data_IF_563061958067
#
_entry.id   IF_563061958067
#
_cell.length_a   1.000
_cell.length_b   1.000
_cell.length_c   1.000
_cell.angle_alpha   90.00
_cell.angle_beta   90.00
_cell.angle_gamma   90.00
#
_symmetry.space_group_name_H-M   'P 1'
#
loop_
_entity.id
_entity.type
_entity.pdbx_description
1 polymer ?
#
# COMPACT_ATOMS: atom_id res chain seq x y z
N UNK A 1 -14.46 -7.28 65.87
CA UNK A 1 -15.52 -6.10 66.35
C UNK A 1 -15.66 -5.31 64.80
N UNK A 2 -16.05 -6.12 64.21
CA UNK A 2 -17.82 -5.86 63.83
C UNK A 2 -17.96 -4.33 63.30
N UNK A 3 -17.71 -3.91 62.08
CA UNK A 3 -19.11 -4.08 61.27
C UNK A 3 -19.40 -3.99 59.52
N UNK A 4 -20.36 -4.69 59.53
CA UNK A 4 -21.04 -4.21 58.45
C UNK A 4 -21.82 -3.39 57.71
N UNK A 5 -22.09 -2.72 57.03
CA UNK A 5 -22.78 -1.90 56.25
C UNK A 5 -23.09 -2.56 54.29
N UNK A 6 -24.27 -3.11 54.33
CA UNK A 6 -24.42 -3.46 53.19
C UNK A 6 -25.12 -1.71 51.99
N UNK A 7 -25.21 -2.05 50.94
CA UNK A 7 -25.75 -1.44 50.28
C UNK A 7 -26.80 -2.00 49.49
N UNK A 8 -28.55 -1.19 49.42
CA UNK A 8 -29.54 -1.88 49.04
C UNK A 8 -29.38 -2.05 47.79
N UNK A 9 -29.69 -2.84 46.95
CA UNK A 9 -30.15 -3.24 45.90
C UNK A 9 -32.03 -2.39 45.86
N UNK A 10 -31.92 -1.32 44.86
CA UNK A 10 -33.39 -1.37 44.68
C UNK A 10 -34.18 -2.10 43.15
N UNK A 11 -34.75 -3.20 43.55
CA UNK A 11 -35.45 -3.92 42.35
C UNK A 11 -36.67 -3.25 42.03
N UNK A 12 -36.45 -2.41 41.21
CA UNK A 12 -38.34 -2.28 40.27
C UNK A 12 -38.64 -3.44 39.69
N UNK A 13 -39.86 -3.99 40.55
CA UNK A 13 -40.87 -5.21 39.54
C UNK A 13 -41.85 -4.35 38.88
N UNK A 14 -41.81 -4.55 37.35
CA UNK A 14 -43.16 -4.29 37.13
C UNK A 14 -43.18 -5.55 36.21
N UNK A 15 -44.72 -5.76 36.43
CA UNK A 15 -45.12 -7.08 36.25
C UNK A 15 -45.57 -7.27 34.58
N UNK A 16 -45.44 -8.31 33.96
CA UNK A 16 -45.52 -9.34 33.22
C UNK A 16 -45.95 -8.61 31.71
N UNK A 17 -44.67 -8.52 31.21
CA UNK A 17 -45.15 -9.64 29.16
C UNK A 17 -43.68 -10.21 29.22
N UNK A 18 -43.77 -11.32 29.08
CA UNK A 18 -43.05 -12.73 28.70
C UNK A 18 -42.63 -11.82 27.09
N UNK A 19 -40.59 -11.34 27.71
CA UNK A 19 -39.99 -10.69 26.41
C UNK A 19 -39.72 -11.99 25.16
N UNK A 20 -40.01 -12.42 24.03
CA UNK A 20 -39.74 -13.05 22.94
C UNK A 20 -38.16 -13.59 23.41
N UNK A 21 -38.07 -14.96 23.73
CA UNK A 21 -36.90 -15.42 23.92
C UNK A 21 -36.09 -15.16 22.12
N UNK A 22 -34.99 -14.62 22.40
CA UNK A 22 -33.94 -14.25 21.23
C UNK A 22 -33.60 -15.82 20.75
N UNK A 23 -33.89 -16.68 19.80
CA UNK A 23 -33.00 -17.16 19.22
C UNK A 23 -32.14 -17.07 19.30
N UNK A 24 -30.91 -17.75 19.34
CA UNK A 24 -29.93 -17.93 19.16
C UNK A 24 -29.29 -18.62 17.62
N UNK A 25 -28.97 -17.80 16.60
CA UNK A 25 -29.12 -18.34 15.18
C UNK A 25 -29.12 -17.29 14.58
N UNK A 26 -28.36 -15.83 14.53
CA UNK A 26 -28.14 -15.10 13.45
C UNK A 26 -26.77 -14.53 13.46
N UNK A 27 -26.32 -14.39 14.86
CA UNK A 27 -25.12 -13.44 15.01
C UNK A 27 -23.69 -13.98 14.27
N UNK A 28 -23.59 -15.43 14.73
CA UNK A 28 -22.19 -16.51 14.29
C UNK A 28 -21.96 -15.86 12.76
N UNK A 29 -22.96 -15.99 12.58
CA UNK A 29 -22.67 -16.29 10.80
C UNK A 29 -21.99 -14.75 9.73
N UNK A 30 -22.19 -13.75 10.73
CA UNK A 30 -22.00 -12.51 10.15
C UNK A 30 -20.58 -12.24 10.77
N UNK A 31 -20.47 -12.64 12.35
CA UNK A 31 -19.18 -12.61 12.84
C UNK A 31 -17.80 -13.79 12.36
N UNK A 32 -18.14 -14.95 11.77
CA UNK A 32 -17.76 -15.66 10.79
C UNK A 32 -17.28 -15.21 9.29
N UNK A 33 -18.08 -14.22 8.59
CA UNK A 33 -17.73 -13.58 7.57
C UNK A 33 -16.66 -12.42 7.82
N UNK A 34 -16.64 -12.17 9.12
CA UNK A 34 -15.40 -10.92 9.69
C UNK A 34 -14.24 -11.62 9.56
N UNK A 35 -14.27 -13.25 9.83
CA UNK A 35 -12.59 -13.66 9.91
C UNK A 35 -12.15 -14.37 8.50
N UNK A 36 -12.59 -14.12 7.42
CA UNK A 36 -11.62 -14.96 6.40
C UNK A 36 -11.31 -13.77 5.26
N UNK A 37 -10.30 -13.19 6.06
CA UNK A 37 -8.89 -12.89 4.81
C UNK A 37 -9.69 -13.70 3.45
N UNK A 38 -9.14 -13.11 2.69
CA UNK A 38 -8.45 -13.66 1.15
C UNK A 38 -7.09 -13.97 1.71
N UNK A 39 -7.04 -15.55 2.14
CA UNK A 39 -5.29 -15.94 2.48
C UNK A 39 -4.69 -16.10 1.55
N UNK A 40 -5.31 -16.66 -0.14
CA UNK A 40 -4.76 -15.98 -1.00
C UNK A 40 -3.53 -15.01 -1.73
N UNK A 41 -4.61 -13.53 -1.27
CA UNK A 41 -3.60 -12.35 -1.65
C UNK A 41 -2.80 -12.34 -0.67
N UNK A 42 -2.63 -12.63 0.60
CA UNK A 42 -1.48 -12.73 1.29
C UNK A 42 -0.63 -13.55 1.10
N UNK A 43 -0.96 -14.87 0.64
CA UNK A 43 0.27 -16.12 0.83
C UNK A 43 0.98 -15.46 -1.13
N UNK A 44 -0.02 -15.11 -1.95
CA UNK A 44 0.80 -14.39 -3.04
C UNK A 44 1.67 -13.27 -2.76
N UNK A 45 1.46 -12.09 -2.11
CA UNK A 45 2.27 -11.30 -1.89
C UNK A 45 3.19 -11.97 -1.11
N UNK A 46 3.37 -12.89 -0.14
CA UNK A 46 4.40 -13.24 0.61
C UNK A 46 5.47 -13.91 -0.20
N UNK A 47 4.94 -14.60 -1.24
CA UNK A 47 5.75 -15.37 -1.66
C UNK A 47 6.39 -14.95 -2.85
N UNK A 48 6.12 -13.84 -3.15
CA UNK A 48 7.23 -12.53 -4.68
C UNK A 48 7.73 -11.74 -3.27
N UNK A 49 7.39 -11.50 -2.08
CA UNK A 49 8.47 -10.74 -1.25
C UNK A 49 9.63 -11.80 -0.96
N UNK A 50 8.98 -13.05 -0.33
CA UNK A 50 10.33 -13.85 -0.01
C UNK A 50 11.32 -14.31 -1.20
N UNK A 51 11.01 -14.37 -2.54
CA UNK A 51 11.57 -14.92 -3.61
C UNK A 51 12.36 -13.20 -3.75
N UNK A 52 11.88 -11.97 -3.81
CA UNK A 52 12.45 -10.34 -3.80
C UNK A 52 13.45 -10.59 -2.72
N UNK A 53 13.51 -11.16 -1.39
CA UNK A 53 14.93 -11.32 0.09
C UNK A 53 15.22 -12.35 -0.64
N UNK A 54 15.12 -13.35 -1.10
CA UNK A 54 16.27 -14.69 -1.62
C UNK A 54 17.13 -14.23 -2.61
N UNK A 55 16.37 -13.05 -3.63
CA UNK A 55 17.52 -12.81 -5.17
C UNK A 55 18.41 -11.29 -4.29
N UNK A 56 17.75 -10.16 -4.06
CA UNK A 56 18.46 -9.47 -3.02
C UNK A 56 19.77 -9.87 -1.95
N UNK A 57 19.48 -11.21 -1.53
CA UNK A 57 20.90 -11.87 -0.67
C UNK A 57 21.47 -12.94 -1.21
N UNK A 58 21.35 -12.91 -2.49
CA UNK A 58 22.15 -13.74 -3.59
C UNK A 58 23.13 -13.10 -4.27
N UNK A 59 22.16 -11.71 -4.61
CA UNK A 59 22.97 -10.70 -5.13
C UNK A 59 24.00 -9.89 -4.42
N UNK A 60 23.87 -9.62 -3.42
CA UNK A 60 24.42 -9.16 -2.22
C UNK A 60 25.72 -9.98 -2.29
N UNK A 61 25.16 -11.13 -1.90
CA UNK A 61 26.36 -12.01 -1.62
C UNK A 61 27.42 -12.13 -2.71
N UNK A 62 26.85 -12.04 -4.01
CA UNK A 62 27.59 -12.44 -5.10
C UNK A 62 28.75 -11.32 -5.33
N UNK A 63 27.60 -9.99 -5.34
CA UNK A 63 28.65 -8.46 -5.14
C UNK A 63 29.51 -8.53 -4.24
N UNK A 64 29.15 -8.80 -2.98
CA UNK A 64 30.52 -8.67 -1.68
C UNK A 64 31.41 -9.49 -2.10
N UNK A 65 31.13 -10.65 -3.16
CA UNK A 65 32.29 -11.46 -2.83
C UNK A 65 33.43 -11.20 -3.85
N UNK A 66 32.81 -10.48 -5.13
CA UNK A 66 33.58 -9.97 -6.21
C UNK A 66 34.23 -8.20 -5.60
N UNK A 67 33.52 -7.93 -4.69
CA UNK A 67 34.36 -6.80 -4.07
C UNK A 67 35.77 -7.34 -3.23
N UNK A 68 35.62 -8.53 -2.13
CA UNK A 68 36.40 -9.04 -1.54
C UNK A 68 37.75 -9.57 -2.60
N UNK A 69 37.32 -10.17 -4.15
CA UNK A 69 38.04 -10.91 -4.72
C UNK A 69 38.85 -9.90 -5.40
N UNK A 70 38.24 -8.59 -5.90
CA UNK A 70 38.70 -7.45 -7.04
C UNK A 70 39.64 -6.55 -6.07
N UNK A 71 38.83 -6.76 -4.78
CA UNK A 71 39.87 -5.18 -4.20
C UNK A 71 39.55 -3.71 -4.70
N UNK A 72 38.67 -4.07 -5.89
CA UNK A 72 38.24 -2.56 -7.01
C UNK A 72 37.14 -1.83 -5.95
N UNK A 73 38.11 -0.51 -5.77
CA UNK A 73 36.84 0.55 -4.77
C UNK A 73 35.05 1.00 -5.87
N UNK A 74 35.42 0.95 -7.13
CA UNK A 74 33.74 0.52 -7.59
C UNK A 74 33.16 -0.60 -7.23
N UNK A 75 33.52 -1.74 -7.23
CA UNK A 75 32.81 -3.00 -6.94
C UNK A 75 32.63 -3.08 -5.87
N UNK A 76 33.27 -2.23 -4.26
CA UNK A 76 32.84 -1.83 -2.76
C UNK A 76 31.80 -0.79 -3.02
N UNK A 77 31.46 0.05 -3.93
CA UNK A 77 30.80 0.63 -4.24
C UNK A 77 29.56 0.28 -4.41
N UNK A 78 29.67 -0.50 -5.50
CA UNK A 78 28.35 -1.67 -5.90
C UNK A 78 28.02 -2.36 -4.50
N UNK A 79 28.59 -2.52 -4.21
CA UNK A 79 28.51 -3.93 -3.03
C UNK A 79 27.79 -3.09 -1.66
N UNK A 80 28.41 -1.89 -1.44
CA UNK A 80 27.31 -1.18 -0.50
C UNK A 80 26.07 -0.88 -0.81
N UNK A 81 26.13 -0.50 -2.18
CA UNK A 81 24.38 -0.02 -2.58
C UNK A 81 23.93 -1.08 -2.50
N UNK A 82 24.11 -2.59 -2.21
CA UNK A 82 23.43 -3.66 -2.51
C UNK A 82 22.95 -4.09 -0.73
N UNK A 83 23.83 -3.50 -0.22
CA UNK A 83 23.25 -3.56 1.39
C UNK A 83 22.16 -2.98 1.96
N UNK A 84 22.42 -1.63 1.46
CA UNK A 84 21.10 -0.69 1.67
C UNK A 84 19.59 -1.63 0.68
N UNK A 85 19.83 -2.04 -0.58
CA UNK A 85 18.72 -2.01 -0.95
C UNK A 85 18.12 -3.35 -0.16
N UNK A 86 19.17 -4.41 0.39
CA UNK A 86 18.92 -5.69 0.73
C UNK A 86 18.20 -5.16 1.84
N UNK A 87 18.42 -4.40 3.24
CA UNK A 87 17.74 -3.83 4.15
C UNK A 87 16.30 -3.05 4.03
N UNK A 88 16.19 -2.69 2.46
CA UNK A 88 15.22 -2.02 2.84
C UNK A 88 14.16 -2.99 2.30
N UNK A 89 14.37 -4.05 1.20
CA UNK A 89 13.64 -5.52 1.20
C UNK A 89 13.15 -6.36 2.49
N UNK A 90 14.27 -5.87 3.46
CA UNK A 90 14.31 -6.21 4.98
C UNK A 90 12.92 -6.00 5.61
N UNK A 91 12.99 -4.43 5.26
CA UNK A 91 11.94 -3.62 6.11
C UNK A 91 10.35 -4.28 5.22
N UNK A 92 10.28 -3.97 4.08
CA UNK A 92 8.84 -4.36 3.52
C UNK A 92 8.77 -5.20 3.57
N UNK A 93 9.66 -6.72 3.72
CA UNK A 93 8.91 -7.93 4.27
C UNK A 93 8.66 -7.84 5.70
N UNK A 94 9.21 -7.19 6.45
CA UNK A 94 8.33 -7.00 8.01
C UNK A 94 6.86 -6.13 7.47
N UNK A 95 7.44 -5.50 7.49
CA UNK A 95 5.84 -4.53 6.93
C UNK A 95 4.66 -4.97 6.10
N UNK A 96 4.86 -5.96 5.52
CA UNK A 96 4.23 -6.80 5.10
C UNK A 96 3.25 -7.64 5.68
N UNK A 97 4.16 -8.31 6.83
CA UNK A 97 3.36 -8.98 8.54
C UNK A 97 2.87 -8.57 8.86
N UNK A 98 3.15 -6.99 9.19
CA UNK A 98 2.83 -6.44 10.19
C UNK A 98 1.52 -5.61 9.47
N UNK A 99 1.41 -5.36 7.93
CA UNK A 99 0.31 -4.91 7.48
C UNK A 99 -0.83 -5.75 7.63
N UNK A 100 -0.84 -7.22 7.51
CA UNK A 100 -1.79 -8.36 7.79
C UNK A 100 -2.39 -8.59 8.91
N UNK A 101 -1.42 -7.91 9.73
CA UNK A 101 -2.15 -8.50 11.51
C UNK A 101 -3.44 -7.77 11.81
N UNK A 102 -4.28 -8.16 12.06
CA UNK A 102 -5.69 -7.97 12.48
C UNK A 102 -5.67 -6.68 13.29
N UNK A 103 -7.04 -6.16 13.59
CA UNK A 103 -7.09 -5.11 14.75
C UNK A 103 -6.81 -5.70 15.76
N UNK A 104 -6.41 -4.91 16.77
CA UNK A 104 -5.71 -5.36 18.20
C UNK A 104 -6.13 -4.13 19.16
N UNK A 105 -5.99 -4.25 20.30
CA UNK A 105 -6.67 -3.34 21.31
C UNK A 105 -6.05 -2.35 21.06
N UNK A 106 -5.21 -1.60 20.58
CA UNK A 106 -4.57 -0.48 20.20
C UNK A 106 -4.28 0.05 18.92
N UNK A 107 -4.90 -0.61 18.05
CA UNK A 107 -5.42 -0.84 16.43
C UNK A 107 -6.61 -1.21 15.75
N UNK A 108 -7.45 -0.49 16.64
CA UNK A 108 -8.55 -0.83 16.07
C UNK A 108 -9.52 -1.02 14.87
N UNK A 109 -8.73 -0.39 14.09
CA UNK A 109 -8.78 -0.15 12.26
C UNK A 109 -7.75 -1.18 11.67
N UNK A 110 -6.52 -2.17 12.45
CA UNK A 110 -5.60 -3.18 12.12
C UNK A 110 -4.60 -2.18 11.71
N UNK A 111 -3.39 -2.75 10.88
CA UNK A 111 -2.00 -2.11 10.69
C UNK A 111 -2.03 -1.86 8.85
N UNK A 112 -2.85 -2.10 8.15
CA UNK A 112 -2.82 -1.67 6.61
C UNK A 112 -2.38 -0.67 6.69
N UNK A 113 -2.20 0.67 6.90
CA UNK A 113 -1.30 1.80 6.73
C UNK A 113 0.17 1.53 6.72
N UNK A 114 0.86 0.42 7.40
CA UNK A 114 2.09 0.20 7.05
C UNK A 114 2.42 0.06 6.42
N UNK A 115 1.84 -0.47 4.57
CA UNK A 115 2.09 -0.84 3.73
C UNK A 115 2.51 0.76 3.30
N UNK A 116 1.57 2.13 2.75
CA UNK A 116 1.80 3.04 2.80
C UNK A 116 3.49 3.87 3.47
N UNK A 117 3.82 3.47 5.00
CA UNK A 117 4.70 3.67 5.59
C UNK A 117 5.96 2.88 4.94
N UNK A 118 5.79 2.02 4.29
CA UNK A 118 7.07 1.27 3.16
C UNK A 118 6.92 1.66 2.14
N UNK A 119 6.30 1.90 1.33
CA UNK A 119 6.21 2.93 0.24
C UNK A 119 6.64 3.45 0.03
N UNK A 120 6.35 4.79 1.10
CA UNK A 120 7.14 6.09 1.31
C UNK A 120 8.85 5.84 1.59
N UNK A 121 8.91 4.66 2.51
CA UNK A 121 10.54 4.50 2.53
C UNK A 121 11.34 3.89 1.42
N UNK A 122 10.44 3.12 0.37
CA UNK A 122 11.19 2.70 -0.43
C UNK A 122 11.72 3.84 -1.62
N UNK A 123 9.97 4.84 -1.47
CA UNK A 123 10.94 6.36 -2.48
C UNK A 123 11.86 6.40 -2.17
N UNK A 124 11.67 6.98 -0.43
CA UNK A 124 13.02 8.09 -0.30
C UNK A 124 14.49 7.23 -0.19
N UNK A 125 14.28 5.82 -0.21
CA UNK A 125 15.78 5.21 -0.39
C UNK A 125 16.28 4.96 -1.87
N UNK A 126 14.73 5.17 -3.04
CA UNK A 126 15.41 5.08 -4.36
C UNK A 126 15.58 6.29 -4.41
N UNK A 127 15.10 8.09 -4.17
CA UNK A 127 15.54 9.01 -4.71
C UNK A 127 17.00 9.45 -4.15
N UNK A 128 17.45 8.78 -2.49
CA UNK A 128 18.52 9.06 -2.34
C UNK A 128 19.39 8.54 -2.89
N UNK A 129 19.25 7.43 -3.71
CA UNK A 129 20.04 6.82 -5.13
C UNK A 129 20.75 7.21 -5.80
N UNK A 130 19.02 7.95 -6.37
CA UNK A 130 18.54 9.01 -8.06
C UNK A 130 19.74 10.02 -7.59
N UNK A 131 19.96 10.31 -6.33
CA UNK A 131 20.78 11.54 -6.21
C UNK A 131 22.39 11.62 -5.78
N UNK A 132 22.83 10.52 -5.28
CA UNK A 132 23.77 9.61 -5.22
C UNK A 132 24.21 9.62 -7.12
N UNK A 133 23.57 9.47 -7.68
CA UNK A 133 23.90 8.74 -9.59
C UNK A 133 24.39 10.18 -10.05
N UNK A 134 23.63 10.89 -9.48
CA UNK A 134 23.29 12.62 -10.18
C UNK A 134 24.92 13.38 -9.54
N UNK A 135 24.98 12.78 -8.30
CA UNK A 135 26.41 13.70 -7.76
C UNK A 135 27.32 12.95 -8.76
N UNK A 136 27.87 11.62 -8.91
CA UNK A 136 28.69 10.82 -9.67
C UNK A 136 29.06 11.23 -10.96
N UNK A 137 27.53 11.78 -11.48
CA UNK A 137 27.36 11.85 -12.74
C UNK A 137 28.28 12.91 -12.89
N UNK A 138 27.69 14.17 -11.93
CA UNK A 138 28.02 15.28 -12.09
C UNK A 138 29.89 15.71 -11.64
N UNK A 139 30.46 14.56 -10.72
CA UNK A 139 31.66 14.48 -10.40
C UNK A 139 32.69 13.96 -11.50
N UNK A 140 31.91 13.06 -12.48
CA UNK A 140 32.46 12.88 -13.78
C UNK A 140 32.73 13.91 -14.86
N UNK A 141 31.63 14.59 -14.85
CA UNK A 141 31.51 15.85 -15.87
C UNK A 141 32.93 16.84 -15.51
N UNK A 142 33.17 16.78 -14.37
CA UNK A 142 34.36 18.13 -13.57
C UNK A 142 35.53 17.04 -13.70
N UNK A 143 35.68 16.15 -12.94
CA UNK A 143 37.07 15.74 -12.87
C UNK A 143 37.10 14.66 -13.82
N UNK A 144 36.28 14.02 -15.34
CA UNK A 144 36.81 12.91 -16.20
C UNK A 144 36.54 11.57 -15.76
N UNK A 145 36.16 10.82 -16.76
CA UNK A 145 35.92 9.97 -16.76
C UNK A 145 36.89 8.85 -16.64
N UNK A 146 36.67 7.29 -15.59
CA UNK A 146 37.93 6.72 -15.18
C UNK A 146 36.96 5.35 -15.86
N UNK A 147 37.46 4.77 -16.92
CA UNK A 147 36.30 3.58 -16.94
C UNK A 147 37.24 2.40 -16.70
N UNK A 148 37.48 1.57 -15.81
CA UNK A 148 37.79 0.77 -15.43
C UNK A 148 37.36 -0.82 -16.18
N UNK A 149 38.01 -2.16 -16.78
CA UNK A 149 37.44 -3.51 -16.67
C UNK A 149 36.03 -3.56 -17.52
N UNK A 150 35.67 -3.67 -18.73
CA UNK A 150 34.76 -3.67 -19.29
C UNK A 150 33.94 -4.90 -19.68
N UNK A 151 34.93 -6.29 -19.49
CA UNK A 151 34.77 -7.07 -20.38
C UNK A 151 33.50 -8.20 -19.08
N UNK A 152 34.33 -8.51 -18.11
CA UNK A 152 33.56 -9.29 -17.17
C UNK A 152 32.59 -8.61 -16.25
N UNK A 153 32.38 -7.31 -16.22
CA UNK A 153 31.66 -6.31 -15.65
C UNK A 153 29.85 -6.52 -16.28
N UNK A 154 29.91 -6.45 -17.56
CA UNK A 154 29.07 -5.93 -18.78
C UNK A 154 27.83 -7.24 -18.79
N UNK A 155 28.30 -8.73 -18.21
CA UNK A 155 27.87 -9.73 -18.54
C UNK A 155 27.26 -9.86 -17.63
N UNK A 156 27.75 -9.88 -16.04
CA UNK A 156 27.09 -9.76 -14.54
C UNK A 156 26.63 -8.79 -14.59
N UNK A 157 26.58 -7.60 -15.14
CA UNK A 157 25.03 -6.76 -14.71
C UNK A 157 24.40 -6.72 -15.98
N UNK A 158 24.54 -7.30 -17.13
CA UNK A 158 23.29 -7.67 -18.38
C UNK A 158 22.50 -8.49 -17.09
N UNK A 159 23.33 -9.66 -16.86
CA UNK A 159 22.45 -11.23 -16.15
C UNK A 159 21.70 -10.79 -14.48
N UNK A 160 22.38 -9.62 -13.75
CA UNK A 160 21.73 -9.37 -12.70
C UNK A 160 20.29 -8.43 -13.15
N UNK A 161 20.33 -7.42 -14.66
CA UNK A 161 19.50 -6.42 -14.95
C UNK A 161 18.18 -7.63 -15.50
N UNK A 162 18.80 -8.65 -15.58
CA UNK A 162 17.53 -9.78 -16.50
C UNK A 162 16.83 -10.46 -15.35
N UNK A 163 17.53 -10.89 -14.06
CA UNK A 163 16.76 -11.17 -13.01
C UNK A 163 16.01 -10.00 -12.46
N UNK A 164 16.57 -9.02 -12.11
CA UNK A 164 15.28 -7.97 -11.36
C UNK A 164 14.33 -7.44 -12.34
N UNK A 165 14.85 -7.48 -13.58
CA UNK A 165 13.37 -7.17 -14.91
C UNK A 165 12.07 -7.99 -14.41
N UNK A 166 12.80 -9.47 -14.39
CA UNK A 166 11.87 -10.41 -14.23
C UNK A 166 11.06 -11.01 -12.73
N UNK A 167 11.73 -10.38 -12.04
CA UNK A 167 11.25 -9.56 -10.72
C UNK A 167 10.68 -8.84 -10.47
N UNK A 168 10.67 -7.76 -11.32
CA UNK A 168 10.25 -7.04 -10.74
C UNK A 168 9.12 -6.16 -11.74
N UNK A 169 8.89 -6.78 -12.91
CA UNK A 169 7.09 -7.24 -12.91
C UNK A 169 6.36 -8.21 -12.78
N UNK A 170 7.25 -8.88 -12.26
CA UNK A 170 6.66 -10.09 -11.00
C UNK A 170 5.81 -9.33 -9.73
N UNK A 171 6.67 -8.30 -9.32
CA UNK A 171 6.07 -7.67 -8.09
C UNK A 171 5.05 -6.48 -8.63
N UNK A 172 5.35 -5.99 -9.68
CA UNK A 172 4.17 -5.33 -9.87
C UNK A 172 2.86 -5.90 -10.38
N UNK A 173 3.14 -7.25 -11.06
CA UNK A 173 1.95 -7.60 -11.79
C UNK A 173 1.04 -8.15 -10.22
N UNK A 174 1.57 -8.41 -9.14
CA UNK A 174 1.24 -9.02 -7.98
C UNK A 174 0.60 -7.55 -7.04
N UNK A 175 1.29 -6.89 -7.10
CA UNK A 175 1.14 -5.62 -6.22
C UNK A 175 -0.29 -4.89 -6.92
N UNK A 176 -0.35 -4.75 -8.48
CA UNK A 176 -1.57 -3.95 -9.14
C UNK A 176 -2.50 -5.30 -9.16
N UNK A 177 -2.50 -6.60 -8.84
CA UNK A 177 -3.78 -7.38 -8.48
C UNK A 177 -3.93 -7.65 -6.90
N UNK A 178 -2.98 -7.10 -6.06
CA UNK A 178 -3.43 -7.20 -4.74
C UNK A 178 -3.85 -5.96 -3.93
N UNK A 179 -3.95 -4.94 -4.61
CA UNK A 179 -4.04 -3.29 -4.32
C UNK A 179 -2.88 -3.40 -3.32
N UNK A 180 -1.68 -3.52 -3.25
CA UNK A 180 -0.63 -3.70 -2.12
C UNK A 180 0.12 -2.60 -2.43
N UNK A 181 0.03 -1.24 -2.37
CA UNK A 181 1.37 0.05 -2.00
C UNK A 181 2.38 -0.55 -1.79
N UNK A 182 2.36 -1.26 -0.93
CA UNK A 182 4.57 -1.98 -0.29
C UNK A 182 4.39 -3.15 -1.40
N UNK A 183 4.10 -4.06 -2.32
CA UNK A 183 4.55 -4.73 -3.30
C UNK A 183 4.88 -3.61 -4.46
N UNK A 184 4.15 -2.73 -5.16
CA UNK A 184 4.44 -2.10 -6.02
C UNK A 184 5.24 -1.27 -5.58
N UNK A 185 5.50 -0.48 -4.64
CA UNK A 185 6.75 0.14 -4.55
C UNK A 185 8.07 -0.80 -4.21
N UNK A 186 8.23 -2.17 -3.61
CA UNK A 186 9.64 -2.96 -3.73
C UNK A 186 9.74 -3.04 -5.56
N UNK A 187 8.27 -3.30 -6.33
CA UNK A 187 8.55 -3.83 -7.51
C UNK A 187 9.02 -2.34 -8.37
N UNK A 188 8.48 -1.18 -8.07
CA UNK A 188 9.24 -0.25 -8.90
C UNK A 188 11.07 -0.15 -8.80
N UNK A 189 11.06 -0.38 -6.50
CA UNK A 189 12.71 -0.69 -6.49
C UNK A 189 13.55 -1.15 -7.47
N UNK A 190 12.99 -2.50 -7.36
CA UNK A 190 13.79 -3.61 -8.13
C UNK A 190 14.15 -2.80 -9.74
N UNK A 191 12.77 -2.79 -10.04
CA UNK A 191 12.91 -1.98 -11.71
C UNK A 191 13.92 -0.75 -11.86
N UNK A 192 14.09 0.23 -10.62
CA UNK A 192 15.21 1.21 -10.68
C UNK A 192 16.10 0.69 -11.08
N UNK A 193 16.70 -0.67 -10.51
CA UNK A 193 18.22 -1.45 -10.85
C UNK A 193 17.99 -1.62 -11.84
N UNK A 194 17.18 -2.05 -12.91
CA UNK A 194 17.31 -2.51 -14.26
C UNK A 194 17.46 -1.47 -15.28
N UNK A 195 16.64 -0.21 -14.73
CA UNK A 195 17.03 1.38 -15.46
C UNK A 195 18.50 1.99 -15.64
N UNK A 196 18.79 1.85 -14.24
CA UNK A 196 20.24 2.23 -13.86
C UNK A 196 21.69 1.42 -14.99
N UNK A 197 21.24 -0.31 -15.03
CA UNK A 197 21.84 -1.31 -15.57
C UNK A 197 21.91 -0.85 -17.03
N UNK A 198 20.94 -0.51 -17.52
CA UNK A 198 20.15 -0.64 -18.25
C UNK A 198 21.27 0.82 -19.10
N UNK A 199 20.83 2.26 -18.18
CA UNK A 199 21.44 3.22 -18.40
C UNK A 199 23.30 3.39 -19.15
N UNK A 200 24.05 2.05 -18.00
CA UNK A 200 25.13 1.66 -18.42
C UNK A 200 25.69 1.10 -19.29
N UNK A 201 24.89 -0.17 -19.72
CA UNK A 201 25.24 -0.78 -20.52
C UNK A 201 24.95 -0.20 -21.90
N UNK A 202 23.66 0.70 -22.19
CA UNK A 202 23.63 1.92 -23.64
C UNK A 202 24.91 2.88 -23.78
N UNK A 203 25.36 3.54 -22.09
CA UNK A 203 26.60 4.08 -21.93
C UNK A 203 27.35 3.51 -22.99
N UNK A 204 28.34 1.92 -22.30
CA UNK A 204 29.31 1.68 -23.27
C UNK A 204 29.20 1.24 -24.20
N UNK A 205 27.97 0.65 -24.78
CA UNK A 205 27.56 0.73 -26.28
C UNK A 205 28.16 1.85 -27.24
N UNK A 206 27.60 2.86 -26.81
CA UNK A 206 27.76 4.38 -27.21
C UNK A 206 29.33 4.19 -27.41
N UNK A 207 30.02 4.24 -26.29
CA UNK A 207 31.70 5.13 -25.86
C UNK A 207 31.87 3.77 -27.24
N UNK A 208 31.80 2.62 -26.95
CA UNK A 208 32.44 1.65 -28.46
C UNK A 208 32.32 1.72 -29.41
N UNK A 209 30.88 2.53 -29.97
CA UNK A 209 31.27 2.88 -31.05
C UNK A 209 31.09 4.49 -31.46
N UNK A 210 31.38 5.04 -30.17
CA UNK A 210 32.03 6.91 -31.02
C UNK A 210 33.29 7.00 -30.01
N UNK A 211 33.73 6.22 -29.39
CA UNK A 211 34.60 6.66 -28.76
C UNK A 211 34.83 7.93 -27.78
N UNK A 212 33.76 8.60 -27.64
CA UNK A 212 33.10 9.21 -26.62
C UNK A 212 32.40 9.18 -25.18
N UNK A 213 33.70 9.22 -24.27
CA UNK A 213 33.37 9.02 -22.65
C UNK A 213 31.92 9.67 -22.43
N UNK A 214 31.90 11.01 -22.89
CA UNK A 214 30.98 11.50 -22.01
C UNK A 214 29.39 10.96 -22.45
N UNK A 215 28.97 9.93 -22.96
CA UNK A 215 28.01 8.98 -22.64
C UNK A 215 27.67 8.16 -21.68
N UNK A 216 28.32 8.35 -20.86
CA UNK A 216 28.36 7.61 -19.42
C UNK A 216 27.95 8.43 -18.71
N UNK A 217 28.51 9.70 -18.34
CA UNK A 217 27.69 10.49 -17.30
C UNK A 217 26.52 10.97 -17.81
N UNK A 218 26.50 11.26 -19.08
CA UNK A 218 25.02 11.69 -19.57
C UNK A 218 23.79 10.65 -19.66
N UNK A 219 24.26 9.68 -20.05
CA UNK A 219 22.88 8.57 -19.76
C UNK A 219 22.86 8.21 -17.95
N UNK A 220 23.81 8.44 -17.17
CA UNK A 220 23.58 8.06 -15.40
C UNK A 220 22.66 9.39 -15.49
N UNK A 221 22.75 10.78 -15.72
CA UNK A 221 21.71 11.83 -15.26
C UNK A 221 20.50 11.45 -15.85
N UNK A 222 20.20 10.92 -17.19
CA UNK A 222 18.72 11.11 -17.58
C UNK A 222 18.42 9.29 -16.97
N UNK A 223 19.28 8.56 -16.75
CA UNK A 223 18.57 7.48 -15.64
C UNK A 223 18.17 8.03 -13.91
N UNK A 224 18.87 9.25 -13.57
CA UNK A 224 19.09 9.40 -12.19
C UNK A 224 17.75 9.95 -12.02
N UNK A 225 17.11 10.98 -13.18
CA UNK A 225 16.33 12.16 -13.43
C UNK A 225 15.02 10.88 -13.49
N UNK A 226 14.95 9.73 -13.99
CA UNK A 226 13.90 9.08 -14.24
C UNK A 226 13.60 8.46 -12.96
N UNK A 227 14.64 8.12 -12.60
CA UNK A 227 14.52 7.24 -11.10
C UNK A 227 13.75 7.77 -9.96
N UNK A 228 14.66 9.35 -9.87
CA UNK A 228 13.80 10.37 -8.96
C UNK A 228 12.50 10.63 -8.80
N UNK A 229 12.05 10.88 -10.36
CA UNK A 229 10.81 10.83 -10.63
C UNK A 229 9.82 9.75 -10.27
N UNK A 230 10.20 8.48 -9.84
CA UNK A 230 9.88 7.21 -9.54
C UNK A 230 9.55 7.53 -7.82
N UNK A 231 10.93 7.63 -7.59
CA UNK A 231 10.90 7.77 -5.52
C UNK A 231 10.29 8.99 -4.97
N UNK A 232 10.08 10.19 -6.03
CA UNK A 232 8.59 11.10 -5.76
C UNK A 232 7.38 10.63 -5.92
N UNK A 233 7.17 9.93 -7.09
CA UNK A 233 5.60 9.37 -7.10
C UNK A 233 5.35 8.73 -5.77
N UNK A 234 6.18 7.53 -5.37
CA UNK A 234 6.16 6.82 -4.15
C UNK A 234 5.57 7.55 -3.38
N UNK A 235 6.46 8.35 -2.85
CA UNK A 235 6.77 9.51 -1.42
C UNK A 235 4.95 9.91 -1.65
N UNK A 236 4.65 10.45 -2.64
CA UNK A 236 3.47 11.16 -2.76
C UNK A 236 2.61 10.47 -2.65
N UNK A 237 2.45 9.16 -3.23
CA UNK A 237 1.42 8.42 -3.50
C UNK A 237 1.02 7.84 -1.35
N UNK A 238 2.70 7.60 -0.73
CA UNK A 238 2.37 7.20 0.58
C UNK A 238 1.75 8.10 1.43
N UNK A 239 2.48 9.51 1.36
CA UNK A 239 1.51 10.66 2.03
C UNK A 239 -0.16 10.38 1.36
N UNK A 240 -0.07 10.75 0.73
CA UNK A 240 -1.68 10.77 0.20
C UNK A 240 -2.53 9.42 0.82
N UNK A 241 -2.22 8.20 0.77
CA UNK A 241 -2.22 7.08 1.48
C UNK A 241 -2.47 7.29 3.68
N UNK A 242 -1.42 8.09 3.72
CA UNK A 242 -1.22 8.14 5.26
C UNK A 242 -2.23 9.76 5.97
N UNK A 243 -2.58 10.41 4.37
CA UNK A 243 -3.54 11.55 4.89
C UNK A 243 -4.94 10.98 4.83
N UNK A 244 -5.39 10.25 4.73
CA UNK A 244 -6.51 9.40 3.83
C UNK A 244 -6.99 10.19 2.83
N UNK A 245 -5.87 10.63 1.84
CA UNK A 245 -7.03 11.40 0.52
C UNK A 245 -7.58 10.52 -0.24
N UNK A 246 -8.77 10.79 -0.09
CA UNK A 246 -9.99 10.39 -1.47
C UNK A 246 -9.15 9.95 -2.95
N UNK A 247 -9.33 8.98 -3.57
CA UNK A 247 -9.23 8.98 -4.98
C UNK A 247 -10.07 9.16 -6.01
N UNK A 248 -10.24 10.02 -6.64
CA UNK A 248 -11.48 10.62 -6.94
C UNK A 248 -11.83 9.15 -8.37
N UNK A 249 -11.21 8.98 -8.75
CA UNK A 249 -11.63 7.91 -9.72
C UNK A 249 -12.88 6.49 -8.93
N UNK A 250 -12.28 6.68 -8.19
CA UNK A 250 -12.98 5.51 -6.83
C UNK A 250 -14.41 6.33 -6.25
N UNK A 251 -14.24 7.46 -6.36
CA UNK A 251 -15.49 8.06 -5.25
C UNK A 251 -16.22 7.91 -6.59
N UNK A 252 -15.88 8.87 -7.87
CA UNK A 252 -17.22 8.56 -9.20
C UNK A 252 -17.96 7.34 -9.06
N UNK A 253 -16.69 6.25 -9.27
CA UNK A 253 -17.71 4.77 -9.24
C UNK A 253 -18.89 4.51 -8.21
N UNK A 254 -18.09 4.94 -6.79
CA UNK A 254 -19.12 4.81 -5.61
C UNK A 254 -20.25 5.29 -5.81
N UNK A 255 -20.25 6.90 -5.80
CA UNK A 255 -21.58 7.78 -6.07
C UNK A 255 -21.89 7.36 -7.00
N UNK A 256 -21.76 6.76 -8.25
CA UNK A 256 -22.91 6.54 -9.27
C UNK A 256 -23.26 4.96 -9.18
N UNK A 257 -22.86 4.37 -8.43
CA UNK A 257 -23.73 3.10 -7.41
C UNK A 257 -24.39 3.42 -6.69
N UNK A 258 -24.06 4.40 -6.06
CA UNK A 258 -25.07 4.78 -4.45
C UNK A 258 -26.25 5.38 -5.01
N UNK A 259 -26.10 6.22 -6.32
CA UNK A 259 -27.34 6.73 -7.11
C UNK A 259 -28.34 6.17 -7.33
N UNK A 260 -28.07 4.95 -8.01
CA UNK A 260 -28.48 3.98 -8.43
C UNK A 260 -29.40 3.13 -7.46
N UNK A 261 -28.48 2.64 -6.43
CA UNK A 261 -29.15 1.94 -5.01
C UNK A 261 -30.20 2.27 -4.18
N UNK A 262 -29.47 3.65 -4.35
CA UNK A 262 -30.59 4.94 -3.20
C UNK A 262 -31.57 5.58 -4.22
N UNK A 263 -31.79 5.79 -5.46
CA UNK A 263 -33.16 6.04 -6.26
C UNK A 263 -33.96 4.30 -6.60
N UNK A 264 -33.72 3.19 -6.62
CA UNK A 264 -34.59 2.06 -6.45
C UNK A 264 -35.38 1.95 -5.28
N UNK A 265 -34.60 2.62 -4.56
CA UNK A 265 -35.19 2.20 -2.91
C UNK A 265 -36.29 3.83 -2.62
N UNK A 266 -35.99 4.61 -3.32
CA UNK A 266 -36.45 5.94 -2.74
C UNK A 266 -35.96 6.71 -1.51
N UNK A 267 -34.71 6.18 -1.20
CA UNK A 267 -33.71 6.71 -0.83
C UNK A 267 -33.09 7.68 -0.85
N UNK A 268 -32.31 8.83 -0.26
CA UNK A 268 -31.47 9.97 -0.21
C UNK A 268 -30.47 10.18 0.20
N UNK A 269 -28.81 10.01 0.03
CA UNK A 269 -27.64 10.26 0.90
C UNK A 269 -27.17 11.84 1.10
N UNK A 270 -26.83 11.23 1.95
CA UNK A 270 -25.91 12.47 2.21
C UNK A 270 -24.24 12.11 2.50
N UNK A 271 -23.40 12.82 3.51
CA UNK A 271 -22.46 13.44 3.97
C UNK A 271 -21.45 11.69 3.78
N UNK A 272 -20.68 11.81 2.57
CA UNK A 272 -20.23 10.86 1.77
C UNK A 272 -18.95 10.89 1.87
N UNK A 273 -17.94 9.82 2.57
CA UNK A 273 -16.83 10.27 3.17
C UNK A 273 -16.00 8.63 2.38
N UNK A 274 -14.84 8.56 1.87
CA UNK A 274 -14.17 7.67 1.50
C UNK A 274 -12.76 7.79 2.01
N UNK A 275 -12.36 6.81 1.83
CA UNK A 275 -10.89 6.46 2.29
C UNK A 275 -9.97 5.27 2.01
N UNK A 276 -8.88 4.87 2.11
CA UNK A 276 -8.26 3.77 1.39
C UNK A 276 -6.97 3.24 2.33
N UNK A 277 -7.09 2.49 3.23
CA UNK A 277 -5.64 2.31 4.32
C UNK A 277 -5.24 1.32 3.58
N UNK A 278 -4.49 0.85 2.47
CA UNK A 278 -3.29 0.33 1.93
C UNK A 278 -4.23 -1.19 1.62
N UNK A 279 -5.17 -2.04 1.80
CA UNK A 279 -5.67 -2.73 1.70
C UNK A 279 -7.16 -2.91 1.62
N UNK A 280 -7.37 -2.09 2.74
CA UNK A 280 -9.37 -2.18 2.54
C UNK A 280 -9.65 -0.48 2.23
N UNK A 281 -10.83 -0.19 1.61
CA UNK A 281 -11.35 0.67 1.16
C UNK A 281 -12.77 0.76 2.40
N UNK A 282 -12.64 2.17 3.13
CA UNK A 282 -13.65 2.44 3.60
C UNK A 282 -14.70 3.57 3.48
N UNK A 283 -15.62 3.31 3.63
CA UNK A 283 -17.00 3.79 2.77
C UNK A 283 -17.49 4.71 3.85
N UNK A 284 -17.99 5.66 4.45
CA UNK A 284 -19.19 6.44 5.19
C UNK A 284 -20.36 7.18 4.53
N UNK A 285 -21.18 7.15 4.93
CA UNK A 285 -22.30 7.94 4.39
C UNK A 285 -23.61 7.65 5.05
N UNK A 286 -24.33 9.21 5.32
CA UNK A 286 -25.63 8.91 5.67
C UNK A 286 -26.96 8.79 4.88
N UNK A 287 -27.97 7.81 5.41
CA UNK A 287 -28.81 7.23 4.57
C UNK A 287 -30.36 8.27 5.39
N UNK A 288 -30.95 8.67 4.28
CA UNK A 288 -32.22 9.46 4.40
C UNK A 288 -33.33 8.54 4.64
N UNK A 289 -34.05 8.44 5.59
CA UNK A 289 -35.64 7.70 5.60
C UNK A 289 -36.39 8.41 5.60
N UNK A 290 -38.05 8.10 5.20
CA UNK A 290 -39.09 8.94 5.18
C UNK A 290 -39.39 8.48 6.97
N UNK A 291 -40.05 9.30 7.75
CA UNK A 291 -40.31 9.26 9.02
C UNK A 291 -41.14 8.52 9.60
N UNK A 292 -40.98 7.69 10.39
CA UNK A 292 -42.11 6.57 10.96
C UNK A 292 -41.57 5.59 10.43
N UNK A 293 -40.65 5.30 9.37
CA UNK A 293 -40.05 3.62 9.14
C UNK A 293 -38.99 2.65 10.79
N UNK A 294 -40.12 1.45 10.33
CA UNK A 294 -39.37 0.80 11.30
C UNK A 294 -37.87 0.88 11.66
N UNK A 295 -37.12 0.96 12.72
CA UNK A 295 -35.20 0.14 12.66
C UNK A 295 -35.27 -1.06 12.02
N UNK A 296 -36.25 -1.62 12.19
CA UNK A 296 -35.57 -3.49 11.26
C UNK A 296 -35.72 -2.97 9.55
N UNK A 297 -36.70 -2.20 9.15
CA UNK A 297 -37.22 -1.57 7.60
C UNK A 297 -35.62 -1.18 7.02
N UNK A 298 -35.72 -0.06 8.32
CA UNK A 298 -34.22 0.56 8.07
C UNK A 298 -32.81 0.09 7.72
N UNK A 299 -32.72 -1.12 9.05
CA UNK A 299 -31.72 -1.83 8.59
C UNK A 299 -31.88 -2.54 7.62
N UNK A 300 -32.63 -3.34 7.10
CA UNK A 300 -32.85 -4.21 5.74
C UNK A 300 -32.57 -3.35 4.85
N UNK A 301 -32.76 -1.92 4.58
CA UNK A 301 -32.75 -1.23 3.50
C UNK A 301 -31.00 -1.23 3.25
N UNK A 302 -30.80 -0.77 4.29
CA UNK A 302 -29.37 0.24 4.97
C UNK A 302 -27.78 -1.40 4.29
N UNK A 303 -28.17 -2.51 4.84
CA UNK A 303 -27.60 -3.39 5.15
C UNK A 303 -27.49 -3.95 3.35
N UNK A 304 -28.38 -3.57 2.63
CA UNK A 304 -28.70 -3.85 1.05
C UNK A 304 -27.56 -3.04 0.23
N UNK A 305 -28.27 -1.93 0.78
CA UNK A 305 -26.86 -0.62 0.18
C UNK A 305 -25.72 -0.95 0.52
N UNK A 306 -24.93 -1.20 1.88
CA UNK A 306 -23.63 -1.47 2.17
C UNK A 306 -22.89 -2.31 1.58
N UNK A 307 -23.93 -3.74 1.42
CA UNK A 307 -23.46 -4.37 0.41
C UNK A 307 -23.17 -4.58 -0.78
N UNK A 308 -24.14 -4.21 -1.92
CA UNK A 308 -24.12 -3.72 -2.59
C UNK A 308 -22.54 -2.99 -3.14
N UNK A 309 -21.90 -1.68 -2.41
CA UNK A 309 -21.07 -1.38 -2.08
C UNK A 309 -19.49 -1.47 -1.77
N UNK A 310 -19.96 -2.61 -0.48
CA UNK A 310 -18.94 -3.62 -0.64
C UNK A 310 -18.45 -4.37 -1.18
N UNK A 311 -19.43 -5.12 -2.11
CA UNK A 311 -19.05 -5.83 -3.19
C UNK A 311 -18.21 -5.34 -4.20
N UNK A 312 -18.51 -4.19 -4.66
CA UNK A 312 -17.74 -3.31 -5.85
C UNK A 312 -16.17 -3.13 -5.17
N UNK A 313 -15.88 -2.91 -3.78
CA UNK A 313 -14.83 -2.99 -3.39
C UNK A 313 -13.68 -3.76 -3.07
N UNK A 314 -12.74 -3.58 -3.78
CA UNK A 314 -11.51 -4.70 -4.10
C UNK A 314 -9.94 -4.50 -3.44
N UNK A 315 -9.35 -5.01 -2.64
CA UNK A 315 -9.74 -6.51 -2.28
C UNK A 315 -10.49 -6.80 -1.10
N UNK A 316 -10.89 -5.42 -0.56
CA UNK A 316 -12.01 -5.25 0.97
C UNK A 316 -12.00 -4.51 1.22
N UNK A 317 -13.81 -4.32 0.99
CA UNK A 317 -14.69 -2.84 1.30
C UNK A 317 -15.63 -2.71 2.56
N UNK A 318 -14.91 -1.69 3.61
CA UNK A 318 -15.65 -1.42 4.86
C UNK A 318 -16.43 -0.97 4.53
N UNK A 319 -17.99 -0.64 4.82
CA UNK A 319 -19.35 0.11 4.28
C UNK A 319 -19.96 0.10 5.67
N UNK A 320 -19.93 1.88 5.74
CA UNK A 320 -21.02 2.04 7.27
C UNK A 320 -21.61 2.85 6.84
N UNK A 321 -23.34 2.52 7.13
CA UNK A 321 -24.05 4.11 6.93
C UNK A 321 -24.52 4.57 8.23
N UNK A 322 -24.85 5.52 7.95
CA UNK A 322 -25.75 6.16 9.39
C UNK A 322 -26.88 6.42 9.44
N UNK A 323 -27.98 5.97 9.76
CA UNK A 323 -29.55 6.27 9.74
C UNK A 323 -30.23 7.08 10.33
N UNK A 324 -30.98 8.18 9.16
CA UNK A 324 -31.54 9.33 9.47
C UNK A 324 -32.72 9.17 9.21
N UNK A 325 -33.35 9.69 10.28
CA UNK A 325 -35.40 10.31 9.60
C UNK A 325 -34.85 11.64 8.78
N UNK A 326 -36.12 12.03 7.41
CA UNK A 326 -36.01 12.96 6.74
C UNK A 326 -35.99 14.30 7.38
N UNK A 327 -36.70 14.33 8.90
CA UNK A 327 -37.25 15.46 9.82
C UNK A 327 -36.13 15.70 10.23
N UNK A 328 -34.91 14.97 10.54
CA UNK A 328 -33.37 14.99 11.23
C UNK A 328 -32.02 15.90 9.87
N UNK A 329 -33.25 16.03 9.12
CA UNK A 329 -31.87 16.44 7.55
C UNK A 329 -31.68 17.77 8.09
N UNK A 330 -32.74 18.63 8.67
CA UNK A 330 -32.24 20.15 9.03
C UNK A 330 -31.32 20.17 10.13
N UNK A 331 -31.05 19.34 11.15
CA UNK A 331 -29.99 20.02 11.81
C UNK A 331 -28.49 19.82 11.58
N UNK A 332 -28.09 19.59 10.54
CA UNK A 332 -26.54 18.78 10.46
C UNK A 332 -26.17 19.63 9.17
N UNK A 333 -26.58 21.24 8.83
CA UNK A 333 -25.94 22.03 8.20
C UNK A 333 -24.89 22.74 8.64
N UNK A 334 -24.38 22.58 9.38
CA UNK A 334 -23.43 23.26 10.45
C UNK A 334 -22.11 22.50 10.45
N UNK A 335 -22.18 20.98 9.67
CA UNK A 335 -20.79 20.35 9.56
C UNK A 335 -20.27 20.18 8.27
N UNK A 336 -20.64 21.29 7.39
CA UNK A 336 -20.34 21.24 6.42
C UNK A 336 -18.40 21.98 6.50
N UNK A 337 -17.59 20.77 6.10
CA UNK A 337 -16.16 21.81 5.73
C UNK A 337 -15.68 22.44 4.66
N UNK A 338 -15.86 23.85 5.36
CA UNK A 338 -15.30 24.60 4.53
C UNK A 338 -13.65 24.81 3.53
#
# INVERSE_FOLDING_TARGET
MQDTRRAGRLSLILPGKQAPMFKEGGIDSQIAGFMLFPVNGFRQQQRVMNLSLVVAAVLLAAKVTAAVITGSSAVYSDAAESVVHFLAVCFASWALRLAYKPADETHHFGHDKVSFLSAGFEGAMISAAALLILYEAVRQFIFGVEISHIGLGISITAAAAGINLALGLSLLKVGKKTGSPLIRANGQHVLTDVWSSLAVLVALGLIHWTGWLWWDPIAACIAALNILRVGFRLIRESLRGLLDEADPAMEKKIRELLDREVAERGLAYHNFRHRHSGRTHWVEFHLVFADGISVHDAHEAATAVESSVARMLHPDGRVISHLEPRSAENHEENWEVR
#
